data_IF_647877758771
#
_entry.id   IF_647877758771
#
_cell.length_a   1.000
_cell.length_b   1.000
_cell.length_c   1.000
_cell.angle_alpha   90.00
_cell.angle_beta   90.00
_cell.angle_gamma   90.00
#
_symmetry.space_group_name_H-M   'P 1'
#
loop_
_entity.id
_entity.type
_entity.pdbx_description
1 polymer ?
#
# COMPACT_ATOMS: atom_id res chain seq x y z
N UNK A 1 13.65 -14.12 -28.78
CA UNK A 1 14.48 -14.10 -27.54
C UNK A 1 13.63 -15.34 -26.63
N UNK A 2 14.32 -16.30 -26.05
CA UNK A 2 13.46 -17.27 -25.12
C UNK A 2 12.58 -16.56 -24.27
N UNK A 3 11.42 -17.26 -23.59
CA UNK A 3 10.82 -16.55 -22.81
C UNK A 3 10.95 -17.02 -21.48
N UNK A 4 11.43 -16.08 -20.76
CA UNK A 4 12.13 -16.62 -19.42
C UNK A 4 11.10 -16.18 -18.18
N UNK A 5 10.80 -16.96 -17.25
CA UNK A 5 9.82 -16.67 -16.22
C UNK A 5 10.58 -15.57 -15.29
N UNK A 6 10.47 -14.14 -14.78
CA UNK A 6 11.00 -13.35 -14.07
C UNK A 6 11.08 -14.16 -12.59
N UNK A 7 9.78 -14.39 -11.97
CA UNK A 7 9.82 -14.44 -10.82
C UNK A 7 8.33 -15.18 -10.62
N UNK A 8 8.13 -16.02 -9.31
CA UNK A 8 6.83 -16.04 -8.90
C UNK A 8 6.61 -16.31 -7.09
N UNK A 9 5.90 -15.20 -7.10
CA UNK A 9 5.28 -14.67 -5.73
C UNK A 9 3.85 -15.91 -5.11
N UNK A 10 4.04 -15.71 -3.63
CA UNK A 10 3.29 -16.79 -2.77
C UNK A 10 3.18 -16.45 -1.70
N UNK A 11 2.77 -16.55 -0.93
CA UNK A 11 2.86 -17.09 0.54
C UNK A 11 3.83 -17.67 1.16
N UNK A 12 4.37 -17.71 2.36
CA UNK A 12 5.48 -18.51 2.70
C UNK A 12 4.89 -20.19 2.72
N UNK A 13 3.88 -20.18 3.21
CA UNK A 13 3.52 -21.56 3.33
C UNK A 13 3.35 -22.62 1.69
N UNK A 14 2.92 -21.43 0.26
CA UNK A 14 3.03 -22.29 -0.77
C UNK A 14 3.97 -22.17 -1.24
N UNK A 15 4.65 -21.79 -0.98
CA UNK A 15 5.80 -21.33 -1.87
C UNK A 15 7.05 -22.23 -1.13
N UNK A 16 6.67 -22.75 0.61
CA UNK A 16 7.62 -23.78 0.31
C UNK A 16 7.03 -24.92 0.02
N UNK A 17 6.08 -25.13 0.03
CA UNK A 17 5.65 -26.43 -1.08
C UNK A 17 6.30 -26.73 -2.25
N UNK A 18 5.93 -25.31 -2.78
CA UNK A 18 7.06 -25.81 -4.07
C UNK A 18 8.27 -25.39 -4.67
N UNK A 19 8.79 -25.21 -3.77
CA UNK A 19 10.49 -26.00 -3.09
C UNK A 19 10.60 -26.94 -2.48
N UNK A 20 9.77 -27.57 -2.25
CA UNK A 20 9.87 -28.76 -1.25
C UNK A 20 10.74 -28.85 0.06
N UNK A 21 10.42 -27.80 0.40
CA UNK A 21 10.70 -27.42 1.96
C UNK A 21 9.32 -27.74 2.72
N UNK A 22 10.12 -27.39 4.43
CA UNK A 22 9.12 -27.90 5.50
C UNK A 22 8.14 -27.23 4.90
N UNK A 23 7.06 -27.53 5.81
CA UNK A 23 5.47 -26.65 5.68
C UNK A 23 5.64 -26.13 7.50
N UNK A 24 5.85 -26.50 8.54
CA UNK A 24 5.66 -26.01 9.84
C UNK A 24 7.15 -25.08 10.66
N UNK A 25 6.47 -24.07 10.49
CA UNK A 25 7.56 -23.26 10.78
C UNK A 25 7.68 -23.02 12.67
N UNK A 26 7.71 -23.57 13.05
CA UNK A 26 7.79 -24.69 14.73
C UNK A 26 9.24 -25.40 15.35
N UNK A 27 9.51 -25.88 13.89
CA UNK A 27 11.00 -26.58 14.26
C UNK A 27 11.83 -26.48 12.96
N UNK A 28 12.88 -27.11 13.19
CA UNK A 28 14.10 -27.03 12.14
C UNK A 28 14.59 -25.67 11.29
N UNK A 29 14.69 -25.65 9.87
CA UNK A 29 15.00 -24.59 9.29
C UNK A 29 13.21 -23.69 8.63
N UNK A 30 13.23 -22.56 9.05
CA UNK A 30 11.82 -22.12 9.26
C UNK A 30 11.55 -20.59 7.83
N UNK A 31 13.43 -20.72 7.54
CA UNK A 31 12.97 -19.56 6.37
C UNK A 31 13.65 -20.21 4.93
N UNK A 32 13.09 -19.71 4.09
CA UNK A 32 13.57 -20.64 2.27
C UNK A 32 14.27 -19.51 1.95
N UNK A 33 14.62 -18.23 2.61
CA UNK A 33 16.12 -17.30 1.79
C UNK A 33 17.17 -18.00 2.70
N UNK A 34 16.99 -18.31 4.00
CA UNK A 34 18.49 -18.33 4.54
C UNK A 34 18.66 -19.95 4.89
N UNK A 35 20.11 -19.99 6.27
CA UNK A 35 20.08 -21.20 6.86
C UNK A 35 19.70 -21.21 8.31
N UNK A 36 18.35 -19.81 9.02
CA UNK A 36 18.08 -19.67 10.17
C UNK A 36 17.39 -21.16 10.53
N UNK A 37 17.56 -21.62 11.77
CA UNK A 37 16.54 -22.97 12.93
C UNK A 37 16.04 -22.08 13.57
N UNK A 38 14.24 -22.84 13.70
CA UNK A 38 13.49 -22.19 14.74
C UNK A 38 14.17 -22.30 16.07
N UNK A 39 15.52 -22.89 16.15
CA UNK A 39 15.70 -23.20 17.89
C UNK A 39 16.85 -21.58 18.06
N UNK A 40 17.69 -21.50 16.81
CA UNK A 40 18.53 -20.47 17.05
C UNK A 40 17.46 -18.92 16.90
N UNK A 41 16.60 -18.82 15.96
CA UNK A 41 15.83 -17.93 16.00
C UNK A 41 15.49 -17.32 17.36
N UNK A 42 14.50 -18.62 18.27
CA UNK A 42 14.26 -18.37 19.59
C UNK A 42 14.86 -18.22 20.73
N UNK A 43 16.23 -18.82 20.83
CA UNK A 43 17.57 -18.35 21.69
C UNK A 43 17.98 -16.79 21.15
N UNK A 44 17.80 -16.10 20.37
CA UNK A 44 18.05 -14.90 20.08
C UNK A 44 17.81 -13.83 21.02
N UNK A 45 18.19 -12.85 21.75
CA UNK A 45 18.38 -12.21 22.45
C UNK A 45 18.86 -10.45 21.90
N UNK A 46 18.38 -9.19 22.82
CA UNK A 46 18.39 -8.05 22.17
C UNK A 46 19.80 -7.68 21.91
N UNK A 47 20.54 -8.33 22.75
CA UNK A 47 21.74 -7.81 22.62
C UNK A 47 22.42 -8.58 21.06
N UNK A 48 21.90 -9.41 20.72
CA UNK A 48 22.51 -10.28 19.40
C UNK A 48 21.37 -9.55 18.51
N UNK A 49 20.35 -9.02 18.28
CA UNK A 49 19.51 -8.48 17.56
C UNK A 49 20.16 -8.20 16.05
N UNK A 50 21.36 -7.94 15.71
CA UNK A 50 22.09 -7.44 14.51
C UNK A 50 22.41 -8.66 13.81
N UNK A 51 22.45 -9.79 14.75
CA UNK A 51 22.65 -11.15 14.09
C UNK A 51 21.58 -11.81 13.30
N UNK A 52 20.63 -11.21 13.40
CA UNK A 52 19.20 -11.48 12.22
C UNK A 52 19.38 -10.89 10.95
N UNK A 53 20.20 -10.10 10.86
CA UNK A 53 20.67 -9.40 9.46
C UNK A 53 22.39 -10.02 8.72
N UNK A 54 23.02 -11.12 9.90
CA UNK A 54 23.86 -12.04 9.07
C UNK A 54 23.22 -13.17 8.21
N UNK A 55 22.85 -13.32 7.13
CA UNK A 55 22.67 -14.31 6.51
C UNK A 55 23.32 -15.25 6.07
N UNK A 56 23.37 -16.26 6.02
CA UNK A 56 23.70 -17.26 5.14
C UNK A 56 23.04 -17.71 4.26
N UNK A 57 22.85 -16.81 2.85
CA UNK A 57 21.82 -17.34 2.03
C UNK A 57 21.84 -18.74 1.48
N UNK A 58 20.92 -19.13 1.07
CA UNK A 58 20.70 -20.03 -0.04
C UNK A 58 20.63 -20.20 -1.16
N UNK A 59 21.43 -20.62 -1.97
CA UNK A 59 22.22 -20.43 -3.50
C UNK A 59 22.07 -21.90 -4.05
N UNK A 60 21.74 -21.57 -5.38
CA UNK A 60 21.62 -23.15 -5.97
C UNK A 60 22.64 -23.88 -6.08
N UNK A 61 23.92 -23.81 -5.22
CA UNK A 61 24.52 -25.11 -5.32
C UNK A 61 23.66 -25.53 -3.76
N UNK A 62 23.69 -24.96 -3.01
CA UNK A 62 23.50 -25.37 -1.27
C UNK A 62 21.92 -26.02 -2.12
N UNK A 63 20.91 -25.47 -2.47
CA UNK A 63 19.95 -26.39 -2.28
C UNK A 63 19.77 -27.55 -3.40
N UNK A 64 20.98 -27.96 -4.13
CA UNK A 64 21.21 -28.62 -5.04
C UNK A 64 21.34 -29.70 -4.31
N UNK A 65 22.63 -29.60 -2.99
CA UNK A 65 23.54 -30.30 -2.27
C UNK A 65 22.36 -30.51 -1.18
N UNK A 66 21.64 -29.62 -1.02
CA UNK A 66 20.62 -30.20 0.27
C UNK A 66 19.60 -31.12 -0.10
N UNK A 67 19.03 -30.73 -1.41
CA UNK A 67 18.35 -31.80 -2.01
C UNK A 67 18.56 -33.18 -1.89
N UNK A 68 19.83 -33.55 -2.17
CA UNK A 68 20.73 -34.58 -2.12
C UNK A 68 20.27 -35.63 -1.01
N UNK A 69 20.76 -34.73 0.10
CA UNK A 69 20.94 -35.32 1.27
C UNK A 69 19.45 -35.22 2.14
N UNK A 70 18.56 -34.88 1.72
CA UNK A 70 16.91 -33.91 2.13
C UNK A 70 17.23 -33.19 3.21
N UNK A 71 18.27 -32.49 3.36
CA UNK A 71 18.64 -32.00 4.78
C UNK A 71 18.27 -30.41 5.05
N UNK A 72 18.42 -29.60 5.64
CA UNK A 72 18.19 -28.27 6.24
C UNK A 72 16.50 -27.48 5.79
N UNK A 73 16.05 -28.75 6.18
CA UNK A 73 14.37 -28.26 5.88
C UNK A 73 14.08 -28.53 4.29
N UNK A 74 14.37 -29.07 3.30
CA UNK A 74 14.22 -29.85 2.75
C UNK A 74 13.34 -31.20 2.36
N UNK A 75 12.11 -31.78 2.06
CA UNK A 75 11.69 -33.33 2.61
C UNK A 75 11.70 -33.46 1.22
N UNK A 76 11.19 -32.91 -0.06
CA UNK A 76 11.26 -33.60 -1.49
C UNK A 76 12.02 -32.13 -2.16
N UNK A 77 12.28 -32.82 -3.71
CA UNK A 77 12.32 -32.21 -4.86
C UNK A 77 12.00 -30.72 -5.15
N UNK A 78 11.82 -29.97 -5.63
CA UNK A 78 10.91 -28.50 -6.06
C UNK A 78 10.21 -28.74 -7.29
N UNK A 79 9.11 -28.52 -7.65
CA UNK A 79 8.63 -28.65 -8.77
C UNK A 79 9.13 -28.22 -9.94
N UNK A 80 10.08 -26.77 -9.68
CA UNK A 80 10.25 -26.24 -10.50
C UNK A 80 12.02 -26.78 -10.49
N UNK A 81 12.41 -27.77 -10.37
CA UNK A 81 13.90 -28.23 -10.78
C UNK A 81 14.59 -28.45 -12.06
N UNK A 82 13.00 -28.70 -13.01
CA UNK A 82 13.57 -29.24 -14.42
C UNK A 82 13.61 -27.93 -15.36
N UNK A 83 12.88 -26.98 -15.08
CA UNK A 83 12.37 -25.51 -15.26
C UNK A 83 13.83 -24.60 -15.90
N UNK A 84 14.61 -24.85 -16.76
CA UNK A 84 16.04 -24.05 -17.07
C UNK A 84 16.01 -22.79 -16.75
N UNK A 85 16.68 -21.86 -16.28
CA UNK A 85 17.20 -20.61 -16.03
C UNK A 85 16.07 -20.10 -14.71
N UNK A 86 16.00 -21.11 -13.87
CA UNK A 86 15.43 -20.78 -12.49
C UNK A 86 16.40 -20.60 -11.59
N UNK A 87 16.39 -19.06 -10.63
CA UNK A 87 17.44 -19.33 -9.31
C UNK A 87 16.62 -19.12 -8.72
N UNK A 88 16.97 -20.25 -7.41
CA UNK A 88 16.27 -20.63 -6.60
C UNK A 88 15.86 -19.62 -4.85
N UNK A 89 17.13 -18.93 -5.05
CA UNK A 89 17.56 -17.73 -4.15
C UNK A 89 16.29 -16.74 -4.63
N UNK A 90 16.57 -15.97 -5.64
CA UNK A 90 15.85 -14.99 -6.23
C UNK A 90 14.31 -15.42 -7.22
N UNK A 91 14.05 -16.12 -7.40
CA UNK A 91 12.99 -16.63 -8.37
C UNK A 91 11.54 -16.42 -7.40
N UNK A 92 11.54 -16.79 -6.07
CA UNK A 92 10.47 -16.62 -5.10
C UNK A 92 10.41 -15.12 -4.11
N UNK A 93 10.15 -14.13 -4.38
CA UNK A 93 10.52 -12.72 -3.64
C UNK A 93 9.91 -12.78 -2.25
N UNK A 94 9.94 -11.92 -1.68
CA UNK A 94 8.87 -11.76 -0.57
C UNK A 94 7.77 -11.01 -0.52
N UNK A 95 6.57 -11.71 0.19
CA UNK A 95 5.24 -11.12 0.09
C UNK A 95 5.19 -10.00 1.03
N UNK A 96 5.27 -8.31 0.74
CA UNK A 96 4.44 -8.05 1.54
C UNK A 96 3.27 -7.77 2.57
N UNK A 97 2.43 -8.48 1.49
CA UNK A 97 0.86 -8.67 2.16
C UNK A 97 0.65 -9.48 2.97
N UNK A 98 1.73 -10.88 2.88
CA UNK A 98 1.29 -11.86 4.27
C UNK A 98 2.52 -11.42 4.93
N UNK A 99 3.63 -11.23 4.75
CA UNK A 99 4.56 -10.82 5.51
C UNK A 99 4.28 -9.44 6.47
N UNK A 100 3.71 -8.17 6.05
CA UNK A 100 3.93 -7.52 6.63
C UNK A 100 2.64 -7.28 7.22
N UNK A 101 1.22 -6.71 6.08
CA UNK A 101 0.21 -6.50 6.24
C UNK A 101 -0.67 -7.59 7.04
N UNK A 102 -0.28 -8.81 6.66
CA UNK A 102 -0.97 -9.67 7.62
C UNK A 102 -0.15 -10.58 8.89
N UNK A 103 0.73 -9.52 8.91
CA UNK A 103 2.06 -10.04 10.08
C UNK A 103 2.70 -9.19 10.74
N UNK A 104 3.46 -8.63 10.44
CA UNK A 104 4.03 -7.30 10.96
C UNK A 104 3.65 -6.29 11.45
N UNK A 105 3.15 -5.37 10.37
CA UNK A 105 1.60 -3.97 11.25
C UNK A 105 0.90 -4.33 11.87
N UNK A 106 0.18 -6.14 12.08
CA UNK A 106 -1.15 -6.25 12.99
C UNK A 106 -0.03 -6.19 14.41
N UNK A 107 1.40 -6.30 14.67
CA UNK A 107 1.95 -6.33 15.48
C UNK A 107 2.14 -5.04 16.50
N UNK A 108 2.48 -3.81 15.56
CA UNK A 108 2.59 -2.48 15.51
C UNK A 108 1.62 -2.26 15.93
N UNK A 109 0.29 -1.93 15.64
CA UNK A 109 -0.90 -1.32 16.06
C UNK A 109 -1.16 -1.86 17.00
N UNK A 110 -1.32 -3.29 17.26
CA UNK A 110 -1.76 -4.05 18.84
C UNK A 110 -0.78 -3.36 20.21
N UNK A 111 0.39 -3.40 19.75
CA UNK A 111 1.50 -2.92 20.75
C UNK A 111 1.02 -1.36 21.02
N UNK A 112 0.78 -0.44 20.39
CA UNK A 112 0.55 0.96 20.10
C UNK A 112 -1.00 0.83 20.88
N UNK A 113 -2.15 0.39 20.46
CA UNK A 113 -3.48 0.29 21.06
C UNK A 113 -3.04 -0.05 22.42
N UNK A 114 -2.37 -1.46 23.10
CA UNK A 114 -2.42 -1.78 24.60
C UNK A 114 -2.02 -0.33 24.88
N UNK A 115 -0.90 0.27 24.43
CA UNK A 115 0.09 1.33 24.96
C UNK A 115 -0.74 2.67 25.28
N UNK A 116 -2.19 2.77 24.22
CA UNK A 116 -2.70 3.77 25.10
C UNK A 116 -3.82 3.27 26.02
N UNK A 117 -4.25 1.94 25.81
CA UNK A 117 -5.21 1.14 26.71
C UNK A 117 -4.70 1.97 28.51
N UNK A 118 -3.40 0.97 28.32
CA UNK A 118 -2.61 1.19 29.54
C UNK A 118 -1.96 2.71 30.08
N UNK A 119 -1.51 3.40 29.40
CA UNK A 119 -0.80 4.32 29.83
C UNK A 119 -1.88 5.87 29.78
N UNK A 120 -3.12 6.14 28.74
CA UNK A 120 -3.71 7.25 28.86
C UNK A 120 -5.26 6.75 29.61
N UNK A 121 -5.00 5.66 30.04
CA UNK A 121 -6.73 5.53 30.41
C UNK A 121 -7.48 5.45 29.29
N UNK A 122 -7.18 5.04 28.15
CA UNK A 122 -8.47 5.24 27.26
C UNK A 122 -9.25 3.55 26.65
N UNK A 123 -10.08 3.61 26.86
CA UNK A 123 -10.64 2.60 26.50
C UNK A 123 -11.01 1.94 25.05
N UNK A 124 -11.05 0.58 25.14
CA UNK A 124 -11.19 -0.03 23.51
C UNK A 124 -12.35 0.53 22.60
N UNK A 125 -13.80 1.13 23.36
CA UNK A 125 -14.87 2.02 22.67
C UNK A 125 -14.60 3.16 22.06
N UNK A 126 -13.38 4.15 22.63
CA UNK A 126 -12.73 4.98 22.07
C UNK A 126 -11.76 4.72 21.22
N UNK A 127 -11.16 3.67 20.80
CA UNK A 127 -10.48 2.91 19.73
C UNK A 127 -11.40 2.39 18.84
N UNK A 128 -12.35 2.31 18.78
CA UNK A 128 -13.77 2.15 18.28
C UNK A 128 -14.29 2.40 17.77
N UNK A 129 -14.51 3.60 18.29
CA UNK A 129 -14.79 5.05 18.06
C UNK A 129 -13.88 5.78 17.30
N UNK A 130 -12.70 6.01 17.39
CA UNK A 130 -10.97 6.43 16.53
C UNK A 130 -11.73 5.69 14.53
N UNK A 131 -11.70 4.69 15.07
CA UNK A 131 -11.28 3.72 13.53
C UNK A 131 -12.62 3.58 12.76
N UNK A 132 -14.22 4.10 13.49
CA UNK A 132 -15.14 4.43 12.50
C UNK A 132 -15.28 5.75 11.82
N UNK A 133 -14.12 6.59 12.28
CA UNK A 133 -14.17 7.83 11.45
C UNK A 133 -13.42 7.59 10.14
N UNK A 134 -12.64 6.60 9.66
CA UNK A 134 -12.17 6.01 8.54
C UNK A 134 -13.98 5.52 7.96
N UNK A 135 -13.88 5.84 6.57
CA UNK A 135 -14.80 5.50 6.16
C UNK A 135 -14.29 4.75 4.61
N UNK A 136 -13.08 4.78 3.84
CA UNK A 136 -12.84 4.09 2.61
C UNK A 136 -13.05 2.89 3.05
N UNK A 137 -13.01 2.25 4.40
CA UNK A 137 -12.89 0.57 4.70
C UNK A 137 -14.02 0.68 5.61
N UNK A 138 -14.97 -0.22 5.82
CA UNK A 138 -15.73 -0.72 7.09
C UNK A 138 -14.36 -1.38 7.82
N UNK A 139 -14.16 -0.91 9.10
CA UNK A 139 -13.65 -1.52 10.09
C UNK A 139 -13.91 -2.25 11.27
N UNK A 140 -13.87 -3.47 11.12
CA UNK A 140 -14.11 -4.26 12.37
C UNK A 140 -14.34 -4.05 13.81
N UNK A 141 -15.25 -4.29 14.51
CA UNK A 141 -14.50 -3.37 15.97
C UNK A 141 -13.75 -4.66 16.62
N UNK A 142 -12.91 -4.12 17.31
CA UNK A 142 -11.83 -4.28 17.84
C UNK A 142 -11.95 -4.62 19.45
N UNK A 143 -11.35 -6.08 20.09
CA UNK A 143 -12.12 -6.47 21.13
C UNK A 143 -10.28 -6.53 22.15
N UNK A 144 -10.05 -6.81 23.22
CA UNK A 144 -9.33 -7.25 24.23
C UNK A 144 -8.12 -8.16 23.69
N UNK A 145 -9.18 -9.36 23.32
CA UNK A 145 -8.54 -10.28 23.15
C UNK A 145 -7.45 -10.49 21.51
N UNK A 146 -8.16 -9.58 20.60
CA UNK A 146 -7.20 -9.32 19.68
C UNK A 146 -6.13 -8.31 19.70
N UNK A 147 -6.04 -7.56 20.68
CA UNK A 147 -4.84 -6.66 20.34
C UNK A 147 -3.88 -7.65 21.65
N UNK A 148 -4.53 -8.66 22.82
CA UNK A 148 -3.37 -9.08 23.63
C UNK A 148 -2.95 -10.90 22.16
N UNK A 149 -3.66 -10.55 21.42
CA UNK A 149 -2.93 -11.90 20.76
C UNK A 149 -1.81 -11.20 19.23
N UNK A 150 -1.79 -9.94 19.08
CA UNK A 150 -1.21 -9.23 18.63
C UNK A 150 -2.09 -9.24 17.17
N UNK A 151 -2.91 -9.58 16.73
CA UNK A 151 -3.50 -10.32 15.51
C UNK A 151 -5.44 -9.58 15.65
N UNK A 152 -5.58 -8.29 14.84
CA UNK A 152 -6.27 -7.95 14.21
C UNK A 152 -7.33 -8.47 13.63
N UNK A 153 -8.36 -8.32 13.48
CA UNK A 153 -9.79 -9.13 12.87
C UNK A 153 -9.64 -8.37 11.25
N UNK A 154 -8.67 -7.75 10.98
CA UNK A 154 -8.25 -6.90 9.63
C UNK A 154 -7.56 -7.27 8.49
N UNK A 155 -8.08 -7.41 7.20
CA UNK A 155 -8.11 -7.56 5.98
C UNK A 155 -6.68 -6.54 5.80
N UNK A 156 -5.73 -6.94 4.53
CA UNK A 156 -4.64 -6.40 3.90
C UNK A 156 -4.30 -5.15 4.03
N UNK A 157 -6.28 -4.94 3.51
CA UNK A 157 -6.34 -3.44 2.60
C UNK A 157 -6.85 -2.35 3.80
N UNK A 158 -7.33 -3.66 4.81
CA UNK A 158 -8.16 -2.64 5.89
C UNK A 158 -6.85 -2.20 6.61
N UNK A 159 -5.67 -3.06 7.15
CA UNK A 159 -4.72 -2.75 7.66
C UNK A 159 -3.66 -1.55 7.20
N UNK A 160 -3.27 -1.76 5.60
CA UNK A 160 -3.13 -0.27 5.04
C UNK A 160 -4.03 1.00 5.57
N UNK A 161 -4.81 0.94 5.33
CA UNK A 161 -6.14 1.89 5.18
C UNK A 161 -6.14 2.79 7.07
N UNK A 162 -5.91 1.51 7.85
CA UNK A 162 -5.70 2.35 9.60
C UNK A 162 -4.42 2.86 9.50
N UNK A 163 -3.02 2.65 9.08
CA UNK A 163 -1.91 2.87 9.35
C UNK A 163 -1.56 3.85 8.61
N UNK A 164 -2.36 4.48 7.41
CA UNK A 164 -2.58 5.47 6.90
C UNK A 164 -3.14 6.63 7.55
N UNK A 165 -4.40 6.29 7.93
CA UNK A 165 -4.81 7.10 9.27
C UNK A 165 -4.76 7.37 10.94
N UNK A 166 -3.45 6.44 10.94
CA UNK A 166 -3.37 6.18 12.25
C UNK A 166 -2.68 6.92 13.17
N UNK A 167 -1.80 8.22 12.61
CA UNK A 167 -1.11 8.56 13.22
C UNK A 167 -2.45 10.05 13.46
N UNK A 168 -3.53 10.65 12.53
CA UNK A 168 -4.12 11.45 12.64
C UNK A 168 -5.37 10.90 13.79
N UNK A 169 -5.66 9.58 13.92
CA UNK A 169 -6.30 8.87 14.75
C UNK A 169 -5.65 9.02 16.17
N UNK A 170 -4.67 9.06 16.25
CA UNK A 170 -3.57 8.63 18.12
C UNK A 170 -2.73 9.92 17.95
N UNK A 171 -2.30 10.44 17.37
CA UNK A 171 -1.28 11.09 17.44
C UNK A 171 -0.52 11.85 18.40
N UNK A 172 -2.22 12.88 18.87
CA UNK A 172 -2.39 13.54 19.46
C UNK A 172 -2.43 13.28 21.29
N UNK A 173 -2.39 11.93 21.69
CA UNK A 173 -1.89 11.22 22.83
C UNK A 173 -0.59 10.95 23.25
N UNK A 174 0.47 11.32 22.28
CA UNK A 174 1.92 10.88 22.48
C UNK A 174 3.04 12.12 22.79
N UNK A 175 3.75 11.93 22.90
CA UNK A 175 4.59 13.20 23.00
C UNK A 175 5.81 12.57 21.98
N UNK A 176 6.50 13.24 21.67
CA UNK A 176 7.97 13.18 20.54
C UNK A 176 8.88 12.19 20.37
N UNK A 177 8.97 11.88 21.86
CA UNK A 177 10.31 10.89 22.49
C UNK A 177 9.60 9.75 23.09
N UNK A 178 8.66 9.72 23.47
CA UNK A 178 7.68 8.20 23.72
C UNK A 178 7.97 7.32 22.61
N UNK A 179 8.91 6.25 23.18
CA UNK A 179 9.38 4.88 22.43
C UNK A 179 8.27 4.38 21.83
N UNK A 180 7.25 4.32 22.23
CA UNK A 180 5.80 3.28 20.94
C UNK A 180 5.71 4.26 19.86
N UNK A 181 5.70 6.08 20.11
CA UNK A 181 4.87 6.45 19.17
C UNK A 181 6.45 6.62 18.02
N UNK A 182 7.63 6.32 18.56
CA UNK A 182 8.89 6.30 17.59
C UNK A 182 8.89 4.78 16.81
N UNK A 183 8.62 4.03 17.24
CA UNK A 183 8.04 2.51 16.68
C UNK A 183 6.68 2.85 15.99
N UNK A 184 5.45 3.77 15.84
CA UNK A 184 4.38 3.89 14.63
C UNK A 184 5.51 5.07 14.13
N UNK A 185 6.53 5.89 14.09
CA UNK A 185 6.89 6.59 13.11
C UNK A 185 8.17 6.10 12.55
N UNK A 186 8.96 4.99 12.50
CA UNK A 186 9.69 4.01 12.37
C UNK A 186 9.20 2.93 11.45
N UNK A 187 7.61 2.02 11.81
CA UNK A 187 7.27 1.64 11.31
C UNK A 187 6.61 2.45 9.65
N UNK A 188 6.10 3.55 9.68
CA UNK A 188 5.57 4.34 8.57
C UNK A 188 6.89 4.42 7.59
N UNK A 189 7.89 5.12 8.31
CA UNK A 189 9.15 5.27 7.37
C UNK A 189 9.35 3.61 6.33
N UNK A 190 9.59 2.74 7.25
CA UNK A 190 9.51 1.10 6.71
C UNK A 190 8.37 1.07 5.66
N UNK A 191 6.73 1.36 5.50
CA UNK A 191 5.73 1.06 4.77
C UNK A 191 6.00 2.30 3.67
N UNK A 192 6.48 3.47 3.90
CA UNK A 192 6.79 4.42 3.05
C UNK A 192 8.26 3.77 1.75
N UNK A 193 9.44 3.12 2.53
CA UNK A 193 10.00 2.44 1.66
C UNK A 193 9.40 1.57 0.30
N UNK A 194 9.12 0.47 1.27
CA UNK A 194 8.68 -0.76 0.64
C UNK A 194 7.11 -0.80 -0.53
N UNK A 195 6.46 0.29 0.10
CA UNK A 195 5.19 0.54 -0.76
C UNK A 195 5.45 1.30 -1.63
N UNK A 196 6.32 2.09 -1.75
CA UNK A 196 7.23 3.21 -2.97
C UNK A 196 7.95 2.30 -4.67
N UNK A 197 7.88 3.08 -5.64
CA UNK A 197 9.23 3.10 -6.36
C UNK A 197 10.00 2.75 -6.03
N UNK A 198 11.19 2.00 -6.36
CA UNK A 198 12.60 1.79 -6.05
C UNK A 198 13.42 3.37 -6.10
N UNK A 199 14.16 3.69 -4.64
CA UNK A 199 14.94 4.68 -4.70
C UNK A 199 16.42 4.16 -4.19
N UNK A 200 16.94 4.54 -5.50
CA UNK A 200 18.75 4.49 -5.21
C UNK A 200 19.23 5.06 -3.95
N UNK A 201 18.32 6.00 -3.85
CA UNK A 201 19.39 6.98 -2.19
C UNK A 201 19.30 5.74 -0.99
N UNK A 202 18.39 5.15 -0.93
CA UNK A 202 18.17 4.52 0.56
C UNK A 202 19.17 3.33 0.39
N UNK A 203 19.90 3.88 1.55
CA UNK A 203 21.27 3.12 2.03
C UNK A 203 20.62 1.59 2.59
N UNK A 204 21.56 0.32 2.11
CA UNK A 204 21.11 -0.61 2.59
C UNK A 204 21.61 -0.59 4.68
N UNK A 205 21.67 -0.17 4.87
CA UNK A 205 22.82 0.03 6.47
C UNK A 205 20.87 0.98 7.38
N UNK A 206 20.90 1.78 6.76
CA UNK A 206 19.61 2.58 7.04
C UNK A 206 18.20 1.89 6.89
N UNK A 207 18.12 1.16 6.23
CA UNK A 207 17.00 0.58 5.95
C UNK A 207 17.50 -0.94 6.80
N UNK A 208 18.36 -1.45 7.39
CA UNK A 208 18.84 -2.48 8.12
C UNK A 208 18.19 -1.94 9.79
N UNK A 209 18.54 -0.62 10.46
CA UNK A 209 18.72 0.08 11.46
C UNK A 209 17.06 0.53 11.75
N UNK A 210 16.44 0.65 10.50
CA UNK A 210 15.23 1.19 10.79
C UNK A 210 14.09 -0.35 11.10
N UNK A 211 14.40 -1.29 10.57
CA UNK A 211 13.88 -2.60 11.48
C UNK A 211 14.05 -2.81 11.77
N UNK A 212 15.57 -2.98 12.56
CA UNK A 212 16.22 -3.17 13.87
C UNK A 212 15.82 -2.88 15.06
N UNK A 213 15.32 -1.37 15.06
CA UNK A 213 14.81 -0.81 16.09
C UNK A 213 13.39 -1.07 16.07
N UNK A 214 12.40 -1.34 15.16
CA UNK A 214 11.56 -1.25 15.41
C UNK A 214 10.87 -3.18 15.90
N UNK A 215 12.17 -3.90 15.67
CA UNK A 215 11.66 -5.63 16.34
C UNK A 215 12.47 -5.40 17.68
N UNK A 216 13.19 -4.64 18.25
CA UNK A 216 14.03 -3.92 19.49
C UNK A 216 12.37 -4.05 20.09
N UNK A 217 12.11 -2.85 19.76
CA UNK A 217 10.59 -2.53 20.90
C UNK A 217 9.70 -3.61 20.33
N UNK A 218 9.26 -4.35 19.62
CA UNK A 218 8.20 -5.78 19.52
C UNK A 218 8.46 -6.76 20.39
N UNK A 219 10.06 -6.81 20.34
CA UNK A 219 10.22 -8.11 21.25
C UNK A 219 10.68 -7.46 23.02
N UNK A 220 10.90 -6.26 23.00
CA UNK A 220 10.72 -5.72 24.33
C UNK A 220 9.49 -6.32 25.03
N UNK A 221 8.27 -5.67 23.93
CA UNK A 221 6.68 -5.37 24.36
C UNK A 221 6.03 -6.63 24.70
N UNK A 222 6.60 -7.79 23.85
CA UNK A 222 5.71 -8.83 23.43
C UNK A 222 6.40 -10.34 24.43
N UNK A 223 7.55 -10.13 24.91
CA UNK A 223 8.06 -11.13 25.64
C UNK A 223 8.97 -12.39 24.73
N UNK A 224 9.79 -11.46 24.03
CA UNK A 224 10.14 -12.74 23.01
C UNK A 224 9.74 -13.47 22.53
N UNK A 225 8.10 -13.60 22.42
CA UNK A 225 7.40 -14.64 21.95
C UNK A 225 7.64 -15.24 20.09
N UNK A 226 7.94 -16.54 20.64
CA UNK A 226 8.85 -17.16 19.30
C UNK A 226 7.83 -17.26 18.00
N UNK A 227 6.56 -17.14 18.38
CA UNK A 227 5.18 -17.75 17.59
C UNK A 227 5.55 -16.02 16.40
N UNK A 228 5.73 -14.55 17.05
CA UNK A 228 6.20 -13.37 15.95
C UNK A 228 7.68 -13.80 15.71
N UNK A 229 8.56 -14.07 16.29
CA UNK A 229 9.96 -14.22 16.04
C UNK A 229 10.02 -14.42 14.42
N UNK A 230 9.40 -16.33 14.05
CA UNK A 230 9.78 -16.68 12.82
C UNK A 230 8.73 -15.88 11.89
N UNK A 231 7.73 -15.06 12.28
CA UNK A 231 7.19 -14.68 10.94
C UNK A 231 7.74 -13.21 10.74
N UNK A 232 8.89 -12.55 11.59
CA UNK A 232 9.22 -10.98 11.71
C UNK A 232 10.17 -11.31 11.24
N UNK A 233 11.35 -12.83 11.34
CA UNK A 233 12.32 -13.09 10.49
C UNK A 233 12.83 -12.24 8.94
N UNK A 234 11.17 -13.04 8.25
CA UNK A 234 11.27 -12.51 6.82
C UNK A 234 11.20 -11.39 6.26
N UNK A 235 11.21 -10.01 7.51
CA UNK A 235 11.37 -8.93 7.43
C UNK A 235 12.76 -8.01 7.02
N UNK A 236 13.55 -9.10 7.89
CA UNK A 236 14.73 -8.97 8.14
C UNK A 236 15.74 -9.02 6.58
N UNK A 237 15.25 -10.08 5.71
CA UNK A 237 15.90 -9.82 4.53
C UNK A 237 15.15 -8.69 3.13
N UNK A 238 14.30 -7.92 4.03
CA UNK A 238 14.29 -6.68 3.02
C UNK A 238 15.24 -5.84 2.34
N UNK A 239 15.84 -5.64 2.88
CA UNK A 239 17.07 -4.36 2.60
C UNK A 239 17.44 -4.94 1.44
N UNK A 240 18.21 -6.11 1.40
CA UNK A 240 18.53 -6.83 0.41
C UNK A 240 17.86 -7.06 -1.13
N UNK A 241 16.78 -7.98 -0.69
CA UNK A 241 15.55 -7.69 -1.71
C UNK A 241 14.84 -6.74 -2.05
N UNK A 242 14.83 -5.76 -1.45
CA UNK A 242 14.37 -4.38 -1.70
C UNK A 242 15.42 -3.54 -2.94
N UNK A 243 17.39 -3.92 -2.92
CA UNK A 243 18.06 -3.85 -3.97
C UNK A 243 17.59 -3.99 -4.90
N UNK A 244 17.90 -5.81 -4.70
CA UNK A 244 18.02 -6.56 -5.85
C UNK A 244 16.87 -6.90 -6.45
N UNK A 245 15.31 -6.47 -6.60
CA UNK A 245 14.74 -6.57 -7.33
C UNK A 245 13.85 -4.97 -7.44
N UNK A 246 14.81 -4.17 -7.57
CA UNK A 246 14.79 -2.71 -7.58
C UNK A 246 12.85 -2.50 -7.16
N UNK A 247 12.71 -2.56 -5.73
CA UNK A 247 11.54 -2.16 -4.93
C UNK A 247 10.90 -3.15 -4.90
N UNK A 248 10.11 -3.22 -3.53
CA UNK A 248 9.22 -4.86 -3.21
C UNK A 248 7.69 -4.53 -3.50
N UNK A 249 7.14 -3.62 -4.01
CA UNK A 249 5.53 -3.13 -4.07
C UNK A 249 4.75 -4.01 -5.26
N UNK A 250 5.44 -4.23 -6.17
CA UNK A 250 5.07 -5.51 -7.31
C UNK A 250 4.88 -6.31 -6.94
N UNK A 251 5.51 -7.12 -6.07
CA UNK A 251 6.12 -8.43 -5.44
C UNK A 251 4.72 -8.88 -4.75
N UNK A 252 4.18 -8.10 -4.28
CA UNK A 252 2.93 -8.57 -3.26
C UNK A 252 1.95 -9.66 -3.89
N UNK A 253 1.62 -10.48 -3.21
CA UNK A 253 -0.34 -10.93 -3.72
C UNK A 253 -1.30 -10.59 -3.66
N UNK A 254 -1.30 -9.54 -3.55
CA UNK A 254 -2.92 -8.78 -3.41
C UNK A 254 -3.58 -9.03 -4.80
N UNK A 255 -3.28 -8.96 -6.16
CA UNK A 255 -3.92 -8.78 -7.54
C UNK A 255 -4.66 -10.36 -7.55
N UNK A 256 -3.60 -11.74 -7.18
CA UNK A 256 -3.67 -12.60 -7.21
C UNK A 256 -4.97 -13.34 -6.34
N UNK A 257 -4.67 -12.50 -5.13
CA UNK A 257 -5.81 -13.22 -4.13
C UNK A 257 -7.12 -13.02 -4.53
N UNK A 258 -6.98 -11.05 -5.05
CA UNK A 258 -7.93 -10.59 -5.68
C UNK A 258 -9.09 -11.54 -6.84
N UNK A 259 -7.69 -12.42 -7.39
CA UNK A 259 -8.58 -12.68 -8.71
C UNK A 259 -8.85 -14.22 -8.08
N UNK A 260 -8.54 -14.44 -7.13
CA UNK A 260 -9.03 -16.20 -6.44
C UNK A 260 -10.62 -15.74 -6.28
N UNK A 261 -10.70 -14.48 -6.16
CA UNK A 261 -12.31 -14.73 -5.35
C UNK A 261 -13.25 -14.35 -6.74
N UNK A 262 -12.90 -13.90 -7.85
CA UNK A 262 -13.59 -14.41 -9.32
C UNK A 262 -13.95 -15.72 -9.67
N UNK A 263 -12.34 -16.49 -9.28
CA UNK A 263 -13.22 -18.05 -9.63
C UNK A 263 -14.04 -18.67 -8.67
N UNK A 264 -13.79 -17.73 -7.01
CA UNK A 264 -14.76 -18.75 -5.74
C UNK A 264 -15.97 -17.98 -6.17
N UNK A 265 -16.33 -16.94 -6.74
CA UNK A 265 -18.10 -16.72 -7.32
C UNK A 265 -18.28 -17.50 -8.27
N UNK A 266 -17.55 -17.62 -9.51
CA UNK A 266 -18.05 -18.90 -10.42
C UNK A 266 -18.51 -19.90 -10.11
N UNK A 267 -17.80 -20.41 -9.30
CA UNK A 267 -17.75 -21.92 -8.63
C UNK A 267 -19.22 -21.96 -7.80
N UNK A 268 -19.52 -20.60 -6.90
CA UNK A 268 -20.92 -20.54 -6.34
C UNK A 268 -21.92 -20.12 -7.29
N UNK A 269 -21.64 -19.82 -8.34
CA UNK A 269 -22.73 -18.99 -9.07
C UNK A 269 -23.38 -20.89 -9.96
N UNK A 270 -22.47 -21.12 -10.31
CA UNK A 270 -22.32 -21.84 -11.61
C UNK A 270 -23.24 -23.49 -11.02
N UNK A 271 -23.11 -23.78 -9.61
CA UNK A 271 -23.51 -24.22 -9.16
C UNK A 271 -23.43 -25.95 -9.63
N UNK A 272 -22.41 -25.88 -10.47
CA UNK A 272 -22.09 -27.22 -10.96
C UNK A 272 -20.97 -27.78 -10.19
N UNK A 273 -21.05 -28.69 -9.66
CA UNK A 273 -20.46 -29.76 -8.91
C UNK A 273 -19.56 -30.70 -9.75
N UNK A 274 -19.88 -31.28 -11.19
CA UNK A 274 -19.25 -31.96 -12.06
C UNK A 274 -18.16 -31.04 -12.78
N UNK A 275 -16.86 -31.69 -12.15
CA UNK A 275 -15.78 -31.04 -12.59
C UNK A 275 -15.54 -28.98 -12.27
N UNK A 276 -15.16 -28.62 -11.20
CA UNK A 276 -15.44 -27.64 -10.83
C UNK A 276 -14.63 -26.88 -11.70
N UNK A 277 -12.98 -27.22 -11.41
CA UNK A 277 -12.26 -26.67 -12.20
C UNK A 277 -12.25 -26.51 -13.75
N UNK A 278 -13.05 -27.29 -14.26
CA UNK A 278 -12.66 -26.82 -15.62
C UNK A 278 -13.82 -26.07 -15.99
N UNK A 279 -15.39 -26.12 -15.49
CA UNK A 279 -16.34 -24.97 -14.94
C UNK A 279 -15.85 -23.44 -14.42
N UNK A 280 -14.63 -23.36 -13.78
CA UNK A 280 -13.92 -22.30 -13.29
C UNK A 280 -12.76 -21.77 -14.64
N UNK A 281 -12.47 -22.52 -15.04
CA UNK A 281 -11.76 -22.42 -16.27
C UNK A 281 -11.97 -21.88 -17.43
N UNK A 282 -13.61 -22.57 -18.30
CA UNK A 282 -14.05 -22.07 -19.10
C UNK A 282 -14.82 -20.86 -19.03
N UNK A 283 -15.38 -20.80 -17.58
CA UNK A 283 -15.99 -19.16 -17.54
C UNK A 283 -15.32 -18.26 -17.33
N UNK A 284 -14.03 -18.64 -16.51
CA UNK A 284 -13.01 -17.36 -16.46
C UNK A 284 -12.24 -17.27 -18.34
N UNK A 285 -11.53 -18.27 -18.76
CA UNK A 285 -11.90 -18.00 -19.97
C UNK A 285 -12.64 -16.87 -21.01
N UNK A 286 -13.38 -17.06 -20.87
CA UNK A 286 -14.90 -16.31 -21.77
C UNK A 286 -15.24 -15.35 -21.07
N UNK A 287 -15.21 -14.73 -19.92
CA UNK A 287 -15.02 -13.30 -19.36
C UNK A 287 -13.95 -12.68 -19.91
N UNK A 288 -12.60 -13.10 -19.69
CA UNK A 288 -11.51 -12.52 -20.14
C UNK A 288 -11.48 -11.89 -21.79
N UNK A 289 -12.15 -13.00 -22.54
CA UNK A 289 -11.91 -12.84 -23.94
C UNK A 289 -13.11 -11.71 -24.34
N UNK A 290 -13.80 -11.49 -23.18
CA UNK A 290 -15.10 -10.34 -23.32
C UNK A 290 -14.98 -9.07 -22.76
N UNK A 291 -13.94 -9.23 -21.93
CA UNK A 291 -13.52 -7.65 -21.14
C UNK A 291 -12.36 -7.42 -22.30
N UNK A 292 -11.29 -8.25 -23.10
CA UNK A 292 -10.24 -7.48 -24.23
C UNK A 292 -11.55 -7.05 -25.30
N UNK A 293 -12.65 -7.51 -25.78
CA UNK A 293 -13.00 -7.24 -26.39
C UNK A 293 -14.20 -6.05 -26.64
N UNK A 294 -14.59 -5.76 -25.02
CA UNK A 294 -15.31 -4.29 -25.46
C UNK A 294 -14.53 -3.63 -24.37
N UNK A 295 -13.22 -3.81 -23.95
CA UNK A 295 -12.56 -2.86 -23.18
C UNK A 295 -12.34 -1.37 -24.42
N UNK A 296 -12.82 -0.66 -24.10
CA UNK A 296 -12.72 1.21 -25.28
C UNK A 296 -11.56 1.77 -24.27
N UNK A 297 -10.47 1.75 -24.27
CA UNK A 297 -9.67 2.47 -23.42
C UNK A 297 -9.86 3.97 -24.05
N UNK A 298 -10.33 4.51 -22.80
CA UNK A 298 -10.77 6.08 -23.14
C UNK A 298 -11.92 6.45 -22.98
N UNK A 299 -13.15 5.67 -22.81
CA UNK A 299 -14.43 6.07 -22.32
C UNK A 299 -14.61 6.65 -21.18
N UNK A 300 -15.22 7.85 -21.10
CA UNK A 300 -15.44 8.71 -20.07
C UNK A 300 -17.27 8.83 -19.60
N UNK A 301 -17.23 8.13 -18.57
CA UNK A 301 -18.45 8.39 -18.05
C UNK A 301 -18.71 9.39 -16.96
N UNK A 302 -19.65 10.18 -17.15
CA UNK A 302 -20.43 10.88 -15.95
C UNK A 302 -21.58 10.50 -15.21
N UNK A 303 -21.99 11.28 -14.06
CA UNK A 303 -23.00 11.55 -13.29
C UNK A 303 -23.21 12.39 -12.87
N UNK A 304 -24.98 12.29 -12.60
CA UNK A 304 -25.45 13.39 -12.22
C UNK A 304 -25.03 14.66 -13.08
N UNK A 305 -25.11 14.95 -14.62
CA UNK A 305 -24.83 16.28 -15.19
C UNK A 305 -25.78 17.43 -15.00
N UNK A 306 -25.11 18.24 -14.73
CA UNK A 306 -26.01 19.97 -14.51
C UNK A 306 -25.49 21.06 -15.38
N UNK A 307 -26.46 21.71 -15.96
CA UNK A 307 -25.77 23.00 -16.37
C UNK A 307 -25.52 24.40 -15.55
N UNK A 308 -24.21 24.91 -15.68
CA UNK A 308 -23.65 25.89 -14.55
C UNK A 308 -22.90 27.05 -15.73
N UNK A 309 -23.33 28.41 -15.35
CA UNK A 309 -22.47 29.34 -15.95
C UNK A 309 -21.08 29.62 -15.33
N UNK A 310 -20.04 29.46 -16.67
CA UNK A 310 -18.52 29.64 -16.32
C UNK A 310 -18.40 30.77 -15.51
N UNK A 311 -19.27 32.08 -15.32
CA UNK A 311 -19.08 33.01 -14.73
C UNK A 311 -19.54 33.54 -13.11
N UNK A 312 -19.90 31.71 -12.65
CA UNK A 312 -20.19 31.67 -11.05
C UNK A 312 -19.12 30.24 -10.75
N UNK A 313 -18.30 30.41 -11.34
CA UNK A 313 -17.61 29.83 -11.37
C UNK A 313 -15.92 29.97 -11.33
N UNK A 314 -15.71 31.00 -12.70
CA UNK A 314 -14.70 31.51 -12.53
C UNK A 314 -14.48 32.92 -12.73
N UNK A 315 -13.24 33.85 -12.26
CA UNK A 315 -13.34 35.20 -12.91
C UNK A 315 -13.12 35.13 -14.19
N UNK A 316 -12.91 36.04 -15.25
CA UNK A 316 -12.86 36.60 -16.32
C UNK A 316 -10.82 36.28 -16.74
N UNK A 317 -10.50 36.53 -15.54
CA UNK A 317 -8.44 36.17 -16.20
C UNK A 317 -8.47 34.85 -15.97
N UNK A 318 -8.88 34.18 -14.94
CA UNK A 318 -9.50 32.61 -14.43
C UNK A 318 -9.90 32.19 -16.11
N UNK A 319 -11.15 32.82 -16.25
CA UNK A 319 -10.92 31.88 -17.68
C UNK A 319 -10.81 32.10 -19.05
N UNK A 320 -9.83 33.01 -18.87
CA UNK A 320 -8.85 33.39 -20.07
C UNK A 320 -7.90 32.73 -19.57
N UNK A 321 -7.36 32.06 -18.53
CA UNK A 321 -5.73 31.29 -18.47
C UNK A 321 -6.64 29.90 -18.69
N UNK A 322 -7.94 29.32 -18.52
CA UNK A 322 -8.64 28.01 -18.92
C UNK A 322 -8.55 27.77 -20.59
N UNK A 323 -8.93 29.14 -20.76
CA UNK A 323 -8.72 28.91 -22.57
C UNK A 323 -7.83 28.59 -23.44
N UNK A 324 -6.26 29.44 -22.37
CA UNK A 324 -4.99 29.37 -23.13
C UNK A 324 -4.42 28.13 -22.84
N UNK A 325 -4.96 27.21 -21.58
CA UNK A 325 -4.21 26.00 -21.09
C UNK A 325 -4.70 25.05 -21.87
N UNK A 326 -6.41 25.04 -22.45
CA UNK A 326 -6.84 24.00 -23.02
C UNK A 326 -7.35 24.27 -24.27
N UNK A 327 -6.41 24.95 -24.90
CA UNK A 327 -6.26 25.42 -26.50
C UNK A 327 -7.93 25.60 -26.79
N UNK A 328 -8.48 26.60 -26.32
CA UNK A 328 -10.22 27.08 -26.58
C UNK A 328 -9.81 28.64 -26.83
N UNK A 329 -10.65 28.72 -27.65
CA UNK A 329 -11.34 29.85 -28.42
C UNK A 329 -12.43 30.97 -27.29
N UNK A 330 -10.94 31.99 -26.67
CA UNK A 330 -11.77 32.79 -25.81
C UNK A 330 -12.85 33.50 -25.76
N UNK A 331 -13.23 33.98 -27.26
CA UNK A 331 -14.37 34.84 -27.73
C UNK A 331 -15.83 34.01 -27.75
N UNK A 332 -15.55 32.54 -27.71
CA UNK A 332 -16.53 31.69 -27.05
C UNK A 332 -17.21 31.32 -26.38
N UNK A 333 -16.60 31.43 -25.39
CA UNK A 333 -16.78 30.73 -23.93
C UNK A 333 -16.86 32.12 -22.56
N UNK A 334 -16.58 33.11 -22.98
CA UNK A 334 -17.26 34.09 -22.05
C UNK A 334 -18.46 33.90 -21.67
N UNK A 335 -18.95 33.99 -20.12
CA UNK A 335 -20.12 34.02 -20.40
C UNK A 335 -21.21 32.62 -20.21
N UNK A 336 -20.48 31.43 -20.98
CA UNK A 336 -21.29 30.34 -21.60
C UNK A 336 -21.70 29.36 -20.52
N UNK A 337 -23.04 28.68 -21.16
CA UNK A 337 -23.17 27.50 -19.91
C UNK A 337 -22.05 26.89 -20.08
N UNK A 338 -21.63 26.06 -19.22
CA UNK A 338 -20.87 24.49 -19.39
C UNK A 338 -21.80 23.60 -18.74
N UNK A 339 -21.19 21.84 -18.59
CA UNK A 339 -22.09 20.86 -17.97
C UNK A 339 -21.18 21.31 -17.27
N UNK A 340 -21.60 20.81 -15.77
CA UNK A 340 -20.63 20.04 -14.58
C UNK A 340 -21.39 18.81 -13.81
N UNK A 341 -20.16 18.20 -13.28
CA UNK A 341 -20.32 16.84 -12.63
C UNK A 341 -19.58 16.46 -11.31
N UNK A 342 -20.44 15.79 -10.60
CA UNK A 342 -19.66 15.49 -9.41
C UNK A 342 -18.67 13.88 -9.07
N UNK A 343 -18.56 13.31 -10.56
CA UNK A 343 -18.18 12.19 -10.46
C UNK A 343 -18.17 11.60 -11.89
N UNK A 344 -16.58 11.53 -12.25
CA UNK A 344 -16.18 11.82 -13.81
C UNK A 344 -15.29 9.97 -13.43
N UNK A 345 -15.67 9.30 -14.31
CA UNK A 345 -14.78 8.20 -14.40
C UNK A 345 -14.27 8.26 -15.70
N UNK A 346 -12.88 7.99 -15.81
CA UNK A 346 -11.65 7.43 -17.04
C UNK A 346 -11.05 6.89 -16.66
N UNK A 347 -10.60 5.86 -17.77
CA UNK A 347 -9.49 4.53 -17.41
C UNK A 347 -9.04 4.13 -16.05
N UNK A 348 -11.08 3.71 -15.20
CA UNK A 348 -11.14 3.50 -14.21
C UNK A 348 -10.41 3.94 -12.88
N UNK A 349 -10.28 4.99 -13.22
CA UNK A 349 -9.71 6.46 -12.24
C UNK A 349 -11.31 6.96 -11.77
N UNK A 350 -11.63 7.83 -10.96
CA UNK A 350 -13.14 8.40 -10.45
C UNK A 350 -12.58 9.69 -9.52
N UNK A 351 -12.69 10.69 -10.78
CA UNK A 351 -12.67 12.25 -10.21
C UNK A 351 -13.78 12.50 -9.50
N UNK A 352 -13.71 13.15 -8.38
CA UNK A 352 -14.94 13.51 -7.54
C UNK A 352 -14.87 14.96 -6.76
N UNK A 353 -15.87 16.08 -7.45
CA UNK A 353 -15.75 17.43 -6.15
C UNK A 353 -15.69 16.90 -4.90
N UNK A 354 -15.83 17.71 -4.23
CA UNK A 354 -15.02 17.80 -2.91
C UNK A 354 -16.91 17.92 -1.80
N UNK A 355 -17.01 16.73 -1.15
CA UNK A 355 -18.45 17.25 0.16
C UNK A 355 -17.60 17.50 1.31
N UNK A 356 -18.92 17.32 1.94
CA UNK A 356 -18.80 18.21 3.19
C UNK A 356 -17.89 17.33 4.49
N UNK A 357 -17.33 16.14 4.18
CA UNK A 357 -16.70 15.19 4.98
C UNK A 357 -15.28 14.62 3.64
N UNK A 358 -15.75 14.98 2.56
CA UNK A 358 -14.02 13.83 1.58
C UNK A 358 -13.73 15.31 0.38
N UNK A 359 -12.74 15.33 0.48
CA UNK A 359 -11.75 16.11 -0.34
C UNK A 359 -10.89 15.49 -1.14
N UNK A 360 -11.19 15.66 -2.43
CA UNK A 360 -9.96 14.87 -3.44
C UNK A 360 -9.00 15.77 -3.94
N UNK A 361 -7.45 15.35 -3.61
CA UNK A 361 -6.67 15.68 -4.13
C UNK A 361 -5.79 14.98 -5.25
N UNK A 362 -5.33 15.42 -6.35
CA UNK A 362 -4.75 15.33 -7.79
C UNK A 362 -3.02 15.48 -7.34
N UNK A 363 -2.49 14.84 -7.72
CA UNK A 363 -0.78 14.67 -7.69
C UNK A 363 -0.86 15.50 -9.22
N UNK A 364 -0.04 16.34 -9.61
CA UNK A 364 0.36 16.72 -10.47
C UNK A 364 1.91 16.91 -11.11
N UNK A 365 2.28 16.19 -12.14
CA UNK A 365 3.64 16.91 -12.54
C UNK A 365 3.59 18.02 -13.09
N UNK A 366 4.90 19.07 -11.84
CA UNK A 366 5.30 20.44 -12.26
C UNK A 366 6.89 20.28 -12.71
N UNK A 367 7.83 21.27 -13.35
CA UNK A 367 9.04 21.13 -13.66
C UNK A 367 9.78 21.28 -12.53
N UNK A 368 9.53 21.02 -11.42
CA UNK A 368 9.87 21.24 -10.04
C UNK A 368 10.01 19.92 -9.51
N UNK A 369 9.18 18.96 -9.61
CA UNK A 369 8.54 17.90 -9.07
C UNK A 369 7.07 17.86 -8.74
N UNK A 370 6.24 17.16 -7.91
CA UNK A 370 4.97 16.88 -7.77
C UNK A 370 4.21 17.53 -6.93
N UNK A 371 3.57 18.63 -7.30
CA UNK A 371 2.38 19.35 -7.03
C UNK A 371 1.37 18.53 -6.34
N UNK A 372 0.49 19.20 -5.63
CA UNK A 372 -0.64 18.65 -4.87
C UNK A 372 -1.67 19.91 -5.33
N UNK A 373 -2.63 19.50 -5.90
CA UNK A 373 -3.63 20.09 -6.15
C UNK A 373 -5.12 19.60 -5.56
N UNK A 374 -6.06 20.12 -4.98
CA UNK A 374 -7.29 19.82 -4.52
C UNK A 374 -8.43 20.15 -5.82
N UNK A 375 -9.30 18.98 -6.06
CA UNK A 375 -10.40 19.34 -7.36
C UNK A 375 -11.42 20.36 -6.62
N UNK A 376 -11.44 21.30 -7.25
CA UNK A 376 -13.14 22.28 -6.80
C UNK A 376 -13.93 21.63 -7.84
N UNK A 377 -14.02 22.41 -9.08
CA UNK A 377 -15.33 21.82 -9.86
C UNK A 377 -14.56 20.92 -11.06
N UNK A 378 -15.71 19.42 -11.82
CA UNK A 378 -15.53 19.26 -13.21
C UNK A 378 -16.37 19.77 -14.37
N UNK A 379 -16.16 19.84 -15.01
CA UNK A 379 -16.98 20.66 -16.27
C UNK A 379 -16.44 20.16 -17.33
N UNK A 380 -17.45 20.10 -18.40
CA UNK A 380 -17.43 20.02 -19.45
C UNK A 380 -17.79 20.97 -20.63
N UNK A 381 -16.91 21.66 -21.46
CA UNK A 381 -16.68 22.92 -22.26
C UNK A 381 -16.30 22.32 -23.57
N UNK A 382 -17.13 22.41 -24.32
CA UNK A 382 -16.35 21.90 -26.24
C UNK A 382 -16.37 20.73 -26.42
N UNK A 383 -17.14 19.75 -25.87
CA UNK A 383 -17.06 18.48 -25.37
C UNK A 383 -15.38 18.16 -24.74
N UNK A 384 -14.75 19.04 -24.12
CA UNK A 384 -13.37 18.36 -22.99
C UNK A 384 -13.97 18.19 -21.93
N UNK A 385 -13.69 17.13 -20.92
CA UNK A 385 -13.98 17.12 -19.88
C UNK A 385 -12.63 17.68 -19.34
N UNK A 386 -13.08 18.95 -18.21
CA UNK A 386 -11.95 19.57 -17.63
C UNK A 386 -12.29 19.41 -16.25
N UNK A 387 -11.09 18.90 -15.08
CA UNK A 387 -11.06 19.08 -13.77
C UNK A 387 -10.05 20.61 -13.52
N UNK A 388 -11.14 21.13 -12.75
CA UNK A 388 -10.48 22.41 -11.95
C UNK A 388 -9.92 22.13 -10.80
N UNK A 389 -8.79 22.31 -10.02
CA UNK A 389 -8.60 22.58 -9.27
C UNK A 389 -7.83 23.72 -8.68
N UNK A 390 -7.45 23.67 -6.92
CA UNK A 390 -6.29 24.43 -6.48
C UNK A 390 -5.52 23.71 -6.17
N UNK A 391 -4.38 24.81 -6.05
CA UNK A 391 -3.30 24.37 -5.48
C UNK A 391 -3.04 24.13 -3.95
N UNK A 392 -2.25 23.31 -3.90
CA UNK A 392 -2.11 22.84 -2.58
C UNK A 392 -0.56 23.19 -1.77
N UNK A 393 -0.30 23.75 -1.02
CA UNK A 393 0.63 24.10 -0.03
C UNK A 393 1.05 22.77 0.82
N UNK A 394 1.77 21.92 0.93
CA UNK A 394 1.83 21.04 1.98
C UNK A 394 3.10 20.82 2.45
N UNK A 395 3.19 20.84 4.03
CA UNK A 395 4.19 20.82 4.84
C UNK A 395 4.27 19.26 5.66
N UNK A 396 5.00 18.66 5.50
CA UNK A 396 5.41 17.26 6.24
C UNK A 396 5.04 17.29 7.91
N UNK A 397 4.52 16.85 8.76
CA UNK A 397 4.25 16.29 10.31
C UNK A 397 5.00 15.30 10.12
N UNK A 398 5.86 15.03 11.00
CA UNK A 398 6.83 14.12 11.74
C UNK A 398 6.02 13.75 11.88
N UNK A 399 5.35 13.80 13.41
CA UNK A 399 4.54 13.51 14.43
C UNK A 399 3.14 12.70 13.93
N UNK A 400 2.39 13.21 13.13
CA UNK A 400 1.25 12.69 12.26
C UNK A 400 1.41 11.76 11.51
N UNK A 401 2.88 11.45 10.88
CA UNK A 401 3.68 10.90 9.51
C UNK A 401 2.12 11.23 8.38
N UNK A 402 2.01 12.75 8.47
CA UNK A 402 0.94 13.21 7.48
C UNK A 402 1.37 14.34 7.07
N UNK A 403 0.54 15.18 6.14
CA UNK A 403 1.25 16.36 6.00
C UNK A 403 -0.08 17.32 6.40
N UNK A 404 0.34 18.58 6.67
CA UNK A 404 -0.82 19.76 6.74
C UNK A 404 -0.76 20.23 5.57
N UNK A 405 -1.86 20.55 5.18
CA UNK A 405 -2.40 21.46 3.72
C UNK A 405 -3.02 22.75 3.90
N UNK A 406 -2.35 23.42 3.38
CA UNK A 406 -3.07 24.71 2.51
C UNK A 406 -3.81 24.44 1.37
N UNK A 407 -4.86 25.24 1.52
CA UNK A 407 -5.30 25.76 -0.06
C UNK A 407 -4.99 26.71 -0.54
N UNK A 408 -4.50 27.33 -1.79
CA UNK A 408 -4.07 28.47 -2.07
C UNK A 408 -5.74 28.49 -3.45
N UNK A 409 -5.80 29.52 -2.98
CA UNK A 409 -7.51 29.95 -3.57
C UNK A 409 -7.21 30.69 -4.63
N UNK A 410 -6.38 31.43 -4.95
CA UNK A 410 -6.13 32.33 -5.47
C UNK A 410 -5.37 31.73 -6.88
N UNK A 411 -4.61 30.57 -6.87
CA UNK A 411 -4.24 29.65 -8.17
C UNK A 411 -4.95 28.29 -8.78
N UNK A 412 -5.59 28.44 -9.39
CA UNK A 412 -6.42 27.46 -9.99
C UNK A 412 -5.05 27.03 -11.38
N UNK A 413 -5.37 25.34 -11.41
CA UNK A 413 -4.83 24.42 -12.16
C UNK A 413 -5.77 23.54 -13.02
N UNK A 414 -5.59 23.51 -14.30
CA UNK A 414 -6.81 22.90 -15.15
C UNK A 414 -6.41 21.84 -15.99
N UNK A 415 -6.65 20.60 -15.90
CA UNK A 415 -6.68 19.01 -16.06
C UNK A 415 -7.29 18.57 -17.04
N UNK A 416 -7.19 18.05 -17.71
CA UNK A 416 -7.69 16.97 -19.07
C UNK A 416 -7.58 16.22 -18.60
N UNK A 417 -8.89 14.86 -17.99
CA UNK A 417 -8.16 13.79 -17.64
C UNK A 417 -7.50 12.83 -18.08
N UNK A 418 -7.04 12.92 -19.04
CA UNK A 418 -6.13 12.34 -20.25
C UNK A 418 -4.74 13.08 -19.92
N UNK A 419 -4.57 13.91 -19.48
CA UNK A 419 -3.25 14.25 -18.76
C UNK A 419 -3.33 14.33 -17.91
N UNK A 420 -3.91 13.42 -16.84
CA UNK A 420 -3.54 13.33 -15.54
C UNK A 420 -2.60 11.92 -15.61
N UNK A 421 -1.46 11.86 -14.96
CA UNK A 421 -0.53 10.93 -15.32
C UNK A 421 -0.76 9.96 -13.55
N UNK A 422 -0.96 10.39 -12.94
CA UNK A 422 -0.78 10.19 -11.23
C UNK A 422 -2.13 9.86 -10.33
N UNK A 423 -2.37 8.36 -10.74
CA UNK A 423 -3.62 7.94 -10.41
C UNK A 423 -4.21 7.34 -8.93
N UNK A 424 -3.90 8.43 -8.39
CA UNK A 424 -4.45 8.45 -7.00
C UNK A 424 -4.91 9.09 -6.14
N UNK A 425 -6.41 8.98 -6.02
CA UNK A 425 -7.39 9.76 -5.30
C UNK A 425 -6.59 9.65 -4.21
N UNK A 426 -6.06 11.13 -3.78
CA UNK A 426 -5.81 11.26 -2.00
C UNK A 426 -6.95 11.63 -1.47
N UNK A 427 -7.10 11.78 -0.33
CA UNK A 427 -8.20 12.34 0.37
C UNK A 427 -7.58 12.85 1.46
N UNK A 428 -8.51 14.15 1.38
CA UNK A 428 -8.06 15.44 2.70
C UNK A 428 -9.23 15.11 3.71
N UNK A 429 -8.08 15.05 5.32
CA UNK A 429 -9.24 15.34 6.62
C UNK A 429 -9.20 16.64 7.20
N UNK A 430 -10.04 16.97 7.66
CA UNK A 430 -10.44 18.13 8.71
C UNK A 430 -10.00 17.07 9.99
N UNK A 431 -8.63 17.87 10.80
CA UNK A 431 -8.34 17.55 11.86
C UNK A 431 -8.15 18.83 12.56
N UNK A 432 -9.14 18.91 13.97
CA UNK A 432 -8.24 20.31 14.58
C UNK A 432 -8.52 21.20 14.23
N UNK A 433 -9.32 21.41 13.19
CA UNK A 433 -9.46 22.67 12.25
C UNK A 433 -8.65 23.34 11.27
N UNK A 434 -7.56 22.41 10.68
CA UNK A 434 -6.76 21.96 9.76
C UNK A 434 -6.63 20.56 8.41
N UNK A 435 -6.76 21.31 7.27
CA UNK A 435 -6.40 20.26 6.69
C UNK A 435 -5.06 18.94 6.46
N UNK A 436 -5.29 17.65 6.13
CA UNK A 436 -4.35 16.89 6.51
C UNK A 436 -4.89 16.21 5.16
N UNK A 437 -3.51 15.96 4.75
CA UNK A 437 -3.02 14.39 4.07
C UNK A 437 -2.35 13.74 4.00
N UNK A 438 -2.84 12.39 4.21
CA UNK A 438 -2.24 10.97 4.41
C UNK A 438 -2.25 9.90 3.44
N UNK A 439 -0.77 9.70 2.81
CA UNK A 439 -0.46 9.13 1.51
C UNK A 439 -0.73 7.39 2.02
N UNK A 440 -1.26 6.70 1.06
CA UNK A 440 -1.37 5.31 1.27
C UNK A 440 0.27 4.90 1.33
N UNK A 441 0.98 5.31 0.31
CA UNK A 441 2.42 5.00 -0.04
C UNK A 441 2.87 6.35 -0.29
N UNK A 442 4.29 6.54 -0.51
CA UNK A 442 4.65 7.89 -1.20
C UNK A 442 5.18 7.25 -2.76
N UNK A 443 4.02 8.57 -3.37
CA UNK A 443 4.30 8.42 -4.65
C UNK A 443 6.36 9.19 -4.51
N UNK A 444 7.01 8.36 -5.66
CA UNK A 444 8.21 9.88 -5.60
C UNK A 444 7.91 11.61 -5.64
N UNK A 445 7.58 11.91 -4.35
CA UNK A 445 7.61 13.17 -4.10
C UNK A 445 8.89 13.23 -3.56
N UNK A 446 9.62 14.13 -4.82
CA UNK A 446 10.86 14.49 -4.65
C UNK A 446 10.52 16.11 -4.01
N UNK A 447 10.37 15.86 -2.58
CA UNK A 447 9.96 17.38 -1.89
C UNK A 447 11.57 17.42 -1.73
N UNK A 448 11.95 18.21 -2.65
CA UNK A 448 13.01 19.14 -2.46
C UNK A 448 12.50 20.33 -1.37
N UNK A 449 13.25 20.76 -0.49
CA UNK A 449 13.14 21.67 0.85
C UNK A 449 13.25 20.25 2.44
N UNK A 450 13.44 19.60 2.38
CA UNK A 450 14.31 19.31 4.12
C UNK A 450 15.56 20.64 4.02
N UNK A 451 15.06 21.97 4.41
CA UNK A 451 15.98 22.66 4.97
C UNK A 451 15.96 22.51 6.45
N UNK A 452 17.16 22.46 7.07
CA UNK A 452 17.62 21.99 8.45
C UNK A 452 15.99 21.40 9.69
#
# INVERSE_FOLDING_TARGET
>A
MPVIAAFMTGDNLSIHRMLGMQTWFSSGYICRFCFIGYKQLCSIRLEELSTLFLFEYRDNSSYIEDFKSLSNGLISPSVFRSVAYINFQYFFPPDIMHDVFEGFSHVVICIILLSIIQNHNISIDYINKQLNLIKEVSIPTINKYHLQNYHLPCTSNQIIVILQYFGLLFGHLFELDDDIWILFNCHRQFLDIILSPYDSSINLEYFQSLISGQLELIYRNTGFNPKYKCKLHYICHYPEFYHYYSGLKYLWCMRGEAHHQLLKNINRHARNFKNPAYTCAKQYQIRKALIIKHYEPGTIKSHNINPISLNMLLTIDEQTELCNNMNLDTDSIIGTICLSTNELKYQGFVYRTPTLNYRYCLPILEPTGIALALISHIIQLSNKWIIICKKVNAKFSCHYSSFICTVNNDHLVFIEPTQHFFHQPIPFLMYQGKLFLSLKYYPMLHCQNIDQ
#
